data_IF_356307178442
#
_entry.id   IF_356307178442
#
_cell.length_a   1.000
_cell.length_b   1.000
_cell.length_c   1.000
_cell.angle_alpha   90.00
_cell.angle_beta   90.00
_cell.angle_gamma   90.00
#
_symmetry.space_group_name_H-M   'P 1'
#
loop_
_entity.id
_entity.type
_entity.pdbx_description
1 polymer ?
#
# COMPACT_ATOMS: atom_id res chain seq x y z
N UNK A 1 31.45 3.34 -12.05
CA UNK A 1 30.09 2.85 -12.05
C UNK A 1 28.95 3.31 -11.49
N UNK A 2 28.28 3.75 -11.76
CA UNK A 2 26.94 4.25 -11.36
C UNK A 2 25.70 3.51 -11.46
N UNK A 3 26.19 2.76 -10.36
CA UNK A 3 24.83 2.18 -9.27
C UNK A 3 23.97 3.00 -9.24
N UNK A 4 22.64 3.39 -9.77
CA UNK A 4 21.89 3.95 -9.48
C UNK A 4 20.86 3.10 -9.03
N UNK A 5 20.45 4.03 -7.93
CA UNK A 5 18.93 4.29 -7.17
C UNK A 5 18.26 2.73 -6.89
N UNK A 6 18.68 1.99 -6.33
CA UNK A 6 17.95 0.90 -5.75
C UNK A 6 17.19 1.35 -4.37
N UNK A 7 15.76 2.00 -5.39
CA UNK A 7 14.59 2.43 -4.03
C UNK A 7 14.72 0.88 -3.18
N UNK A 8 15.14 0.61 -1.78
CA UNK A 8 15.10 0.68 -1.23
C UNK A 8 13.78 -0.01 -0.36
N UNK A 9 13.10 -0.83 -1.01
CA UNK A 9 11.36 -1.01 -1.17
C UNK A 9 11.29 -2.35 0.33
N UNK A 10 12.39 -2.74 0.92
CA UNK A 10 12.75 -3.37 2.50
C UNK A 10 12.02 -3.14 3.66
N UNK A 11 11.75 -1.49 3.98
CA UNK A 11 10.94 -1.09 4.65
C UNK A 11 9.76 -0.02 4.80
N UNK A 12 8.87 -1.51 3.93
CA UNK A 12 7.74 -0.61 3.27
C UNK A 12 6.60 -1.40 4.69
N UNK A 13 6.15 -0.57 5.45
CA UNK A 13 4.98 -1.48 6.20
C UNK A 13 4.44 -1.52 6.10
N UNK A 14 3.91 -3.28 6.19
CA UNK A 14 3.05 -4.55 5.37
C UNK A 14 1.76 -4.11 6.06
N UNK A 15 1.86 -3.51 7.52
CA UNK A 15 0.57 -3.43 8.90
C UNK A 15 -0.11 -2.10 8.54
N UNK A 16 -0.80 -1.73 8.29
CA UNK A 16 -2.29 -0.85 8.25
C UNK A 16 -3.11 -0.67 9.38
N UNK A 17 -3.52 0.38 10.21
CA UNK A 17 -4.44 0.76 10.85
C UNK A 17 -5.35 1.69 10.69
N UNK A 18 -6.70 1.47 10.66
CA UNK A 18 -7.47 2.81 10.57
C UNK A 18 -7.58 3.04 11.59
N UNK A 19 -7.10 4.53 11.42
CA UNK A 19 -7.49 5.84 12.66
C UNK A 19 -9.26 5.67 13.29
N UNK A 20 -10.11 5.34 11.97
CA UNK A 20 -10.91 5.56 12.17
C UNK A 20 -12.42 4.45 13.42
N UNK A 21 -11.53 3.31 13.17
CA UNK A 21 -12.45 2.08 13.23
C UNK A 21 -11.23 1.22 14.03
N UNK A 22 -10.04 1.72 14.39
CA UNK A 22 -8.89 0.78 14.85
C UNK A 22 -8.57 -0.83 14.00
N UNK A 23 -9.09 -0.91 12.86
CA UNK A 23 -8.65 -2.33 12.55
C UNK A 23 -7.53 -2.27 11.88
N UNK A 24 -6.70 -3.21 12.09
CA UNK A 24 -5.53 -3.31 11.33
C UNK A 24 -5.58 -4.15 9.89
N UNK A 25 -5.00 -4.01 8.95
CA UNK A 25 -5.19 -4.35 7.63
C UNK A 25 -3.67 -5.00 7.45
N UNK A 26 -3.32 -5.67 6.28
CA UNK A 26 -1.92 -6.18 5.90
C UNK A 26 -2.06 -5.86 4.76
N UNK A 27 -1.28 -5.23 3.65
CA UNK A 27 -0.80 -4.85 2.69
C UNK A 27 -0.63 -6.29 1.90
N UNK A 28 -1.44 -6.52 0.77
CA UNK A 28 -0.80 -7.14 -0.26
C UNK A 28 0.27 -7.31 -0.66
N UNK A 29 1.34 -8.34 -1.11
CA UNK A 29 2.38 -8.58 -1.62
C UNK A 29 2.35 -8.71 -2.60
N UNK A 30 3.37 -7.98 -3.59
CA UNK A 30 4.25 -8.13 -5.31
C UNK A 30 5.04 -8.12 -5.24
N UNK A 31 5.67 -8.63 -5.96
CA UNK A 31 6.95 -8.61 -6.16
C UNK A 31 7.83 -8.64 -5.62
N UNK A 32 7.98 -9.60 -4.68
CA UNK A 32 8.36 -9.19 -3.38
C UNK A 32 8.55 -8.01 -2.11
N UNK A 33 7.68 -7.35 -2.43
CA UNK A 33 7.44 -6.22 -1.31
C UNK A 33 6.11 -5.78 -1.46
N UNK A 34 5.45 -5.86 0.40
CA UNK A 34 4.34 -5.03 0.26
C UNK A 34 4.02 -3.72 -0.67
N UNK A 35 2.62 -3.68 -0.52
CA UNK A 35 2.22 -2.87 -1.88
C UNK A 35 1.87 -2.17 -0.79
N UNK A 36 1.52 -0.14 -1.77
CA UNK A 36 1.20 1.12 -0.85
C UNK A 36 -0.11 1.10 -0.79
N UNK A 37 -0.89 1.74 -0.19
CA UNK A 37 -2.11 2.57 -0.48
C UNK A 37 -1.77 3.98 -1.29
N UNK A 38 -2.60 3.95 -2.37
CA UNK A 38 -2.63 5.12 -3.07
C UNK A 38 -3.99 5.39 -3.47
N UNK A 39 -4.57 6.47 -3.60
CA UNK A 39 -5.81 7.12 -4.08
C UNK A 39 -5.86 7.16 -5.84
N UNK A 40 -6.76 6.55 -6.48
CA UNK A 40 -6.56 6.10 -7.90
C UNK A 40 -8.04 6.32 -8.20
N UNK A 41 -8.86 7.57 -8.98
CA UNK A 41 -10.16 7.94 -9.98
C UNK A 41 -11.20 7.65 -8.34
N UNK A 42 -10.63 8.24 -7.14
CA UNK A 42 -11.31 8.56 -6.22
C UNK A 42 -11.75 7.53 -5.02
N UNK A 43 -10.91 6.27 -5.67
CA UNK A 43 -10.96 5.17 -4.68
C UNK A 43 -9.90 4.08 -4.60
N UNK A 44 -9.52 4.18 -2.73
CA UNK A 44 -8.29 4.08 -2.48
C UNK A 44 -7.61 2.14 -2.99
N UNK A 45 -6.71 2.23 -3.25
CA UNK A 45 -6.18 0.98 -3.96
C UNK A 45 -4.85 0.58 -3.10
N UNK A 46 -4.70 -0.77 -3.49
CA UNK A 46 -3.20 -1.06 -3.61
C UNK A 46 -2.47 -0.55 -4.30
N UNK A 47 -1.14 -0.50 -4.11
CA UNK A 47 -0.50 -0.13 -5.56
C UNK A 47 0.79 -0.46 -5.60
N UNK A 48 1.39 -0.73 -6.50
CA UNK A 48 2.71 -1.36 -6.40
C UNK A 48 3.93 -0.70 -6.73
N UNK A 49 5.09 -0.55 -5.89
CA UNK A 49 6.01 0.55 -6.09
C UNK A 49 6.87 1.00 -7.10
N UNK A 50 6.62 -0.21 -8.01
CA UNK A 50 7.34 -0.21 -9.06
C UNK A 50 6.54 0.63 -10.64
N UNK A 51 5.16 1.12 -9.94
CA UNK A 51 4.20 1.76 -10.78
C UNK A 51 2.75 1.26 -10.58
N UNK A 52 1.69 2.26 -11.57
CA UNK A 52 0.31 1.44 -11.81
C UNK A 52 0.28 0.22 -12.77
N UNK A 53 0.97 0.35 -13.83
CA UNK A 53 1.18 -1.10 -14.59
C UNK A 53 1.97 -2.21 -14.16
N UNK A 54 2.40 -2.13 -12.94
CA UNK A 54 2.93 -3.53 -12.34
C UNK A 54 1.41 -4.39 -11.69
N UNK A 55 1.00 -3.55 -10.74
CA UNK A 55 0.23 -4.42 -9.60
C UNK A 55 -0.96 -3.25 -9.32
N UNK A 56 -1.86 -3.50 -9.15
CA UNK A 56 -3.29 -2.77 -8.45
C UNK A 56 -3.79 -3.52 -7.83
N UNK A 57 -4.87 -3.51 -6.56
CA UNK A 57 -5.45 -4.11 -6.17
C UNK A 57 -6.44 -3.53 -5.47
N UNK A 58 -8.17 -3.23 -5.55
CA UNK A 58 -8.46 -2.93 -4.55
C UNK A 58 -8.80 -3.11 -3.18
N UNK A 59 -9.10 -1.67 -2.59
CA UNK A 59 -8.84 -1.76 -1.39
C UNK A 59 -10.31 -1.77 -1.04
N UNK A 60 -10.67 -2.58 0.13
CA UNK A 60 -11.77 -3.08 0.81
C UNK A 60 -12.02 -2.57 1.89
N UNK A 61 -12.61 -1.54 1.97
CA UNK A 61 -13.01 -0.98 3.08
C UNK A 61 -13.51 -2.05 4.24
N UNK A 62 -13.10 -2.12 5.83
CA UNK A 62 -14.41 -2.23 6.59
C UNK A 62 -15.09 -1.34 7.36
N UNK A 63 -15.20 0.01 7.48
CA UNK A 63 -15.93 0.66 7.71
C UNK A 63 -16.34 1.99 6.89
N UNK A 64 -17.44 2.86 6.89
CA UNK A 64 -17.48 4.05 5.92
C UNK A 64 -16.62 5.23 5.94
N UNK A 65 -15.92 5.52 6.27
CA UNK A 65 -14.73 5.73 5.84
C UNK A 65 -13.24 5.25 6.82
N UNK A 66 -12.25 4.88 6.10
CA UNK A 66 -11.20 4.63 6.33
C UNK A 66 -10.49 5.55 6.33
N UNK A 67 -9.12 5.43 7.50
CA UNK A 67 -8.18 6.14 7.23
C UNK A 67 -7.18 5.75 7.70
N UNK A 68 -6.33 4.58 6.50
CA UNK A 68 -4.80 4.14 6.63
C UNK A 68 -4.35 4.55 7.10
N UNK A 69 -3.12 3.98 8.35
CA UNK A 69 -2.17 4.55 8.57
C UNK A 69 -1.26 3.45 8.44
N UNK A 70 0.14 3.18 8.02
CA UNK A 70 1.29 2.34 8.52
C UNK A 70 1.69 2.59 9.70
N UNK A 71 1.85 1.30 9.97
CA UNK A 71 2.15 1.29 11.40
C UNK A 71 3.87 0.83 11.31
#
# INVERSE_FOLDING_TARGET
MKMENRKNYQNLSKQYVCQNCGIAFSAPMHCGHAMHIAESNGQTEWNCWMGPNCGKVPFEAKCDSPSLTPV
#
